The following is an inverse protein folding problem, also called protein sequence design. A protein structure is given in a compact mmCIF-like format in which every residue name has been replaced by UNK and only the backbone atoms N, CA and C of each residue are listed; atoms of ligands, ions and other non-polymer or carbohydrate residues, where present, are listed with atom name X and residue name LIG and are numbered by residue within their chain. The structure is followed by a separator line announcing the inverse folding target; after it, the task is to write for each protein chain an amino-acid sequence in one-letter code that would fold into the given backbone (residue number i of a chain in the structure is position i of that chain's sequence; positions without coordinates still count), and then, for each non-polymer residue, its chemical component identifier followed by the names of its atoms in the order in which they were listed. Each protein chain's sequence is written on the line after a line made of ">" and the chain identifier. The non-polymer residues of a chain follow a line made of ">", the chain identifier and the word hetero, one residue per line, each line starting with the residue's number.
data_IF_172131802662
#
_entry.id   IF_172131802662
#
_cell.length_a   1.000
_cell.length_b   1.000
_cell.length_c   1.000
_cell.angle_alpha   90.00
_cell.angle_beta   90.00
_cell.angle_gamma   90.00
#
_symmetry.space_group_name_H-M   'P 1'
#
loop_
_entity.id
_entity.type
_entity.pdbx_description
1 polymer ?
#
# COMPACT_ATOMS: atom_id res chain seq x y z
N UNK A 1 -13.04 -18.51 -0.55
CA UNK A 1 -13.10 -17.12 -0.28
C UNK A 1 -11.27 -16.90 -0.04
N UNK A 2 -11.05 -15.53 -0.80
CA UNK A 2 -9.59 -15.39 -0.68
C UNK A 2 -9.82 -14.34 0.96
N UNK A 3 -8.35 -14.20 1.22
CA UNK A 3 -8.33 -13.65 2.74
C UNK A 3 -7.13 -12.50 2.83
N UNK A 4 -7.39 -11.27 2.95
CA UNK A 4 -6.50 -10.14 2.22
C UNK A 4 -6.22 -9.47 3.43
N UNK A 5 -5.34 -9.14 4.08
CA UNK A 5 -4.41 -7.98 5.14
C UNK A 5 -4.03 -6.74 4.89
N UNK A 6 -4.99 -5.54 5.09
CA UNK A 6 -4.61 -4.21 4.76
C UNK A 6 -3.35 -4.00 5.77
N UNK A 7 -2.12 -3.72 5.05
CA UNK A 7 -1.01 -3.50 6.40
C UNK A 7 -0.30 -2.20 6.26
N UNK A 8 -1.08 -1.20 7.00
CA UNK A 8 -0.66 0.40 6.72
C UNK A 8 0.95 0.32 8.22
N UNK A 9 0.73 -0.42 8.91
CA UNK A 9 1.40 0.06 10.31
C UNK A 9 3.06 -1.08 10.28
N UNK A 10 2.76 -1.91 9.54
CA UNK A 10 4.37 -2.74 9.84
C UNK A 10 5.52 -2.21 8.82
N UNK A 11 6.35 -1.52 9.30
CA UNK A 11 7.58 -1.15 8.54
C UNK A 11 8.05 -2.59 7.54
N UNK A 12 8.60 -2.23 6.42
CA UNK A 12 9.24 -2.88 5.03
C UNK A 12 9.68 -4.61 5.92
N UNK A 13 10.25 -3.97 6.50
CA UNK A 13 11.44 -4.99 7.19
C UNK A 13 10.95 -6.24 7.85
N UNK A 14 9.80 -5.77 9.11
CA UNK A 14 8.83 -6.65 9.45
C UNK A 14 8.26 -7.16 8.34
N UNK A 15 7.58 -7.21 7.52
CA UNK A 15 6.51 -7.56 6.64
C UNK A 15 7.23 -8.68 5.92
N UNK A 16 8.43 -8.52 5.78
CA UNK A 16 8.82 -9.66 5.21
C UNK A 16 9.80 -10.57 5.44
N UNK A 17 10.10 -9.84 7.12
CA UNK A 17 10.50 -11.12 7.98
C UNK A 17 9.83 -12.60 7.96
N UNK A 18 11.10 -13.68 7.79
CA UNK A 18 10.98 -15.12 7.32
C UNK A 18 9.51 -15.61 8.13
N UNK A 19 9.22 -15.24 9.45
CA UNK A 19 8.29 -15.79 10.47
C UNK A 19 6.75 -15.23 10.10
N UNK A 20 7.11 -13.80 9.38
CA UNK A 20 5.91 -13.26 8.81
C UNK A 20 5.36 -13.91 7.70
N UNK A 21 6.37 -13.77 6.60
CA UNK A 21 6.18 -14.46 5.19
C UNK A 21 5.56 -15.96 5.13
N UNK A 22 6.22 -16.45 6.34
CA UNK A 22 5.84 -18.10 6.74
C UNK A 22 4.20 -18.26 6.70
N UNK A 23 3.86 -17.56 7.86
CA UNK A 23 2.22 -17.33 8.58
C UNK A 23 1.74 -16.99 7.50
N UNK A 24 1.62 -15.93 6.42
CA UNK A 24 0.63 -15.40 5.34
C UNK A 24 0.67 -16.33 4.64
N UNK A 25 1.78 -17.11 3.80
CA UNK A 25 1.87 -18.05 3.11
C UNK A 25 0.78 -19.38 3.39
N UNK A 26 1.13 -19.59 4.85
CA UNK A 26 0.90 -21.16 5.62
C UNK A 26 -0.99 -21.15 5.63
N UNK A 27 -1.45 -19.80 5.94
CA UNK A 27 -2.73 -19.51 6.33
C UNK A 27 -3.30 -19.20 5.27
N UNK A 28 -2.45 -18.70 3.80
CA UNK A 28 -3.34 -18.31 2.61
C UNK A 28 -3.93 -16.99 2.58
N UNK A 29 -3.30 -16.15 3.40
CA UNK A 29 -3.67 -14.67 3.64
C UNK A 29 -2.35 -13.73 2.28
N UNK A 30 -3.61 -13.19 1.86
CA UNK A 30 -2.90 -12.24 0.97
C UNK A 30 -2.64 -10.81 0.99
N UNK A 31 -1.46 -10.02 0.86
CA UNK A 31 -1.08 -8.82 1.21
C UNK A 31 -1.48 -7.77 0.70
N UNK A 32 -2.07 -6.69 1.42
CA UNK A 32 -2.19 -5.23 0.76
C UNK A 32 -1.48 -4.16 1.26
N UNK A 33 -0.38 -4.26 0.79
CA UNK A 33 0.38 -3.65 1.27
C UNK A 33 0.71 -1.66 1.15
N UNK A 34 0.65 -1.44 2.26
CA UNK A 34 0.32 0.41 1.97
C UNK A 34 2.14 0.68 1.76
N UNK A 35 1.61 1.63 0.57
CA UNK A 35 3.51 2.40 0.19
C UNK A 35 3.58 3.64 0.03
N UNK A 36 4.62 4.55 1.00
CA UNK A 36 4.52 5.57 1.61
C UNK A 36 5.27 6.29 0.22
N UNK A 37 6.01 7.97 0.34
CA UNK A 37 6.72 8.21 -0.89
C UNK A 37 8.26 7.95 -0.35
N UNK A 38 8.17 7.80 0.57
CA UNK A 38 10.01 7.77 1.24
C UNK A 38 10.45 6.57 1.16
N UNK A 39 9.33 5.33 1.00
CA UNK A 39 9.27 3.56 0.78
C UNK A 39 9.63 3.26 -0.87
N UNK A 40 9.67 3.75 -1.58
CA UNK A 40 9.58 4.09 -3.22
C UNK A 40 10.61 3.28 -3.65
N UNK A 41 11.68 3.21 -2.87
CA UNK A 41 13.17 2.89 -3.32
C UNK A 41 13.18 1.65 -2.95
N UNK A 42 12.17 1.00 -1.78
CA UNK A 42 12.60 -0.48 -1.44
C UNK A 42 11.27 -1.20 -1.80
N UNK A 43 10.21 -0.73 -1.98
CA UNK A 43 8.92 -1.47 -2.71
C UNK A 43 9.00 -2.79 -3.61
N UNK A 44 10.25 -2.36 -4.64
CA UNK A 44 10.03 -3.68 -5.69
C UNK A 44 10.92 -4.92 -5.00
N UNK A 45 12.05 -4.48 -4.20
CA UNK A 45 12.22 -5.72 -3.03
C UNK A 45 11.79 -6.45 -2.54
N UNK A 46 10.73 -5.90 -1.77
CA UNK A 46 9.94 -6.23 -0.28
C UNK A 46 8.51 -7.26 -1.54
N UNK A 47 8.11 -6.31 -2.69
CA UNK A 47 6.56 -7.32 -3.55
C UNK A 47 7.87 -8.45 -3.85
N UNK A 48 9.00 -8.09 -4.77
CA UNK A 48 9.67 -9.31 -5.21
C UNK A 48 9.61 -10.74 -3.79
N UNK A 49 10.47 -10.37 -2.94
CA UNK A 49 10.58 -11.50 -1.38
C UNK A 49 9.34 -12.28 -1.46
N UNK A 50 8.23 -11.73 -0.82
CA UNK A 50 6.77 -11.56 -0.53
C UNK A 50 6.02 -12.67 -1.84
N UNK A 51 6.25 -12.64 -3.05
CA UNK A 51 5.86 -13.51 -3.98
C UNK A 51 6.71 -14.44 -4.08
N UNK A 52 8.00 -14.46 -3.89
CA UNK A 52 8.80 -15.59 -3.68
C UNK A 52 8.64 -16.66 -2.75
N UNK A 53 7.62 -16.03 -1.52
CA UNK A 53 7.41 -16.47 -0.67
C UNK A 53 6.08 -17.67 -0.78
N UNK A 54 5.20 -17.12 -2.10
CA UNK A 54 4.27 -17.48 -2.29
C UNK A 54 2.98 -16.85 -1.88
N UNK A 55 3.32 -15.61 -1.58
CA UNK A 55 2.33 -14.41 -1.21
C UNK A 55 1.48 -13.81 -2.27
N UNK A 56 0.44 -13.85 -2.89
CA UNK A 56 0.02 -12.51 -3.15
C UNK A 56 0.18 -11.37 -2.61
N UNK A 57 0.22 -10.46 -3.30
CA UNK A 57 1.25 -8.59 -3.24
C UNK A 57 0.41 -7.63 -4.01
N UNK A 58 -1.03 -7.11 -3.39
CA UNK A 58 -1.63 -5.53 -3.84
C UNK A 58 -0.43 -4.25 -3.28
N UNK A 59 0.10 -3.46 -4.22
CA UNK A 59 0.27 -2.32 -3.44
C UNK A 59 -0.63 -1.37 -3.18
N UNK A 60 -0.52 -0.62 -2.42
CA UNK A 60 -1.68 0.29 -2.17
C UNK A 60 -0.85 2.20 -1.61
N UNK A 61 -0.85 2.05 -2.82
CA UNK A 61 -0.60 3.66 -3.02
C UNK A 61 -0.69 4.63 -1.90
N UNK A 62 0.12 5.39 -0.84
CA UNK A 62 -0.23 6.51 -0.09
C UNK A 62 0.10 7.42 -0.14
N UNK A 63 0.09 8.79 -0.19
CA UNK A 63 0.66 10.26 -0.12
C UNK A 63 0.87 10.47 1.00
N UNK A 64 1.86 11.22 1.17
CA UNK A 64 2.37 11.94 2.90
C UNK A 64 0.82 12.76 3.48
N UNK A 65 1.08 12.67 4.81
CA UNK A 65 -0.32 13.43 5.27
C UNK A 65 -0.80 14.92 4.39
N UNK A 66 0.54 15.83 4.54
CA UNK A 66 0.00 17.09 4.25
C UNK A 66 0.13 17.20 2.64
N UNK A 67 -0.45 15.98 1.66
CA UNK A 67 -0.94 15.90 0.11
C UNK A 67 -2.15 15.39 0.08
N UNK A 68 -2.90 14.91 0.82
CA UNK A 68 -3.60 14.12 1.28
C UNK A 68 -4.05 12.95 0.58
N UNK A 69 -4.14 12.06 2.09
CA UNK A 69 -3.40 10.73 2.25
C UNK A 69 -4.05 9.59 0.98
N UNK A 70 -5.26 9.73 0.45
CA UNK A 70 -5.61 9.10 -0.70
C UNK A 70 -5.98 10.10 -1.49
N UNK A 71 -6.65 9.28 -2.77
CA UNK A 71 -6.43 9.71 -3.66
C UNK A 71 -8.31 10.89 -3.44
N UNK A 72 -8.53 12.14 -4.25
CA UNK A 72 -9.55 12.61 -4.10
C UNK A 72 -9.28 13.89 -5.26
N UNK A 73 -10.63 14.51 -5.47
CA UNK A 73 -10.12 15.54 -6.43
C UNK A 73 -9.40 16.62 -6.35
N UNK A 74 -8.76 17.09 -5.43
CA UNK A 74 -7.95 17.75 -5.12
C UNK A 74 -6.22 16.95 -4.81
N UNK A 75 -5.99 15.89 -4.55
CA UNK A 75 -4.77 15.07 -4.50
C UNK A 75 -4.59 14.12 -5.76
N UNK A 76 -5.68 14.15 -6.68
CA UNK A 76 -5.75 12.80 -7.95
C UNK A 76 -4.57 13.12 -8.74
N UNK A 77 -3.92 14.08 -9.38
CA UNK A 77 -3.11 14.56 -10.20
C UNK A 77 -1.70 13.98 -9.98
N UNK A 78 -1.65 14.10 -7.80
CA UNK A 78 -0.24 14.09 -7.67
C UNK A 78 -0.29 11.90 -7.07
N UNK A 79 -1.15 11.70 -6.87
CA UNK A 79 -1.85 10.33 -6.45
C UNK A 79 -1.58 9.30 -7.56
N UNK A 80 -2.20 9.60 -9.24
CA UNK A 80 -1.82 8.88 -10.28
C UNK A 80 0.05 9.04 -10.30
N UNK A 81 0.40 10.32 -10.34
CA UNK A 81 1.71 10.06 -10.67
C UNK A 81 2.82 9.36 -9.50
N UNK A 82 2.03 9.45 -8.36
CA UNK A 82 2.55 7.87 -7.23
C UNK A 82 2.53 6.97 -7.40
N UNK A 83 1.15 6.56 -8.02
CA UNK A 83 0.96 4.99 -8.37
C UNK A 83 1.67 4.49 -9.21
N UNK A 84 1.37 5.33 -10.70
CA UNK A 84 2.57 5.28 -11.15
C UNK A 84 3.86 5.14 -11.09
N UNK A 85 4.33 5.09 -10.45
CA UNK A 85 5.61 5.44 -9.81
C UNK A 85 6.14 3.97 -9.11
N UNK A 86 4.91 3.60 -8.42
CA UNK A 86 5.42 2.31 -7.58
C UNK A 86 5.20 1.14 -8.08
N UNK A 87 3.97 1.08 -8.94
CA UNK A 87 3.92 0.23 -10.74
C UNK A 87 5.35 0.12 -11.08
N UNK A 88 5.49 1.17 -11.08
CA UNK A 88 7.57 1.13 -12.57
C UNK A 88 8.21 0.45 -11.21
N UNK A 89 8.16 0.56 -9.71
CA UNK A 89 9.55 0.25 -9.32
C UNK A 89 8.73 -1.36 -8.60
N UNK A 90 7.77 -1.66 -8.44
CA UNK A 90 6.87 -3.12 -8.33
C UNK A 90 6.25 -3.09 -9.14
N UNK A 91 6.83 -3.70 -10.07
CA UNK A 91 6.28 -4.28 -11.91
C UNK A 91 6.10 -5.84 -11.10
N UNK A 92 6.06 -6.49 -10.28
CA UNK A 92 5.85 -7.78 -9.58
C UNK A 92 4.12 -7.72 -8.60
N UNK A 93 4.31 -6.60 -8.93
CA UNK A 93 2.96 -6.28 -7.60
C UNK A 93 1.55 -6.98 -8.43
N UNK A 94 0.57 -7.93 -8.09
CA UNK A 94 -0.66 -8.19 -8.00
C UNK A 94 -1.84 -7.64 -8.42
N UNK A 95 -1.78 -6.40 -7.80
CA UNK A 95 -2.69 -5.52 -7.76
C UNK A 95 -2.18 -4.51 -6.84
N UNK A 96 -3.21 -3.33 -7.61
CA UNK A 96 -3.45 -1.82 -7.70
C UNK A 96 -4.57 -1.37 -6.55
N UNK A 97 -4.31 -1.01 -5.33
CA UNK A 97 -5.06 -0.67 -4.84
C UNK A 97 -5.59 0.55 -4.43
N UNK A 98 -6.73 1.53 -4.82
CA UNK A 98 -6.99 3.00 -5.00
C UNK A 98 -7.76 3.29 -3.96
N UNK A 99 -7.57 3.79 -2.78
CA UNK A 99 -8.52 4.05 -1.87
C UNK A 99 -8.82 5.82 -1.86
N UNK A 100 -10.10 6.03 -1.54
CA UNK A 100 -10.85 7.50 -2.14
C UNK A 100 -10.97 8.15 -0.55
N UNK A 101 -10.44 9.09 -0.42
CA UNK A 101 -11.16 10.40 0.86
C UNK A 101 -11.57 11.41 0.30
N UNK A 102 -12.85 12.49 0.79
CA UNK A 102 -13.03 13.53 0.57
C UNK A 102 -11.99 14.33 0.98
N UNK A 103 -11.42 15.33 0.28
CA UNK A 103 -10.26 16.19 0.80
C UNK A 103 -9.46 16.66 2.14
N UNK A 104 -8.34 16.50 2.99
CA UNK A 104 -8.21 16.03 3.94
C UNK A 104 -8.82 17.45 4.81
N UNK A 105 -8.59 18.62 4.40
CA UNK A 105 -8.23 20.07 5.22
C UNK A 105 -10.41 20.08 4.90
N UNK A 106 -11.19 19.68 4.45
CA UNK A 106 -12.57 19.77 4.44
C UNK A 106 -12.83 18.76 5.86
N UNK A 107 -12.24 17.49 5.86
CA UNK A 107 -12.41 16.78 6.96
C UNK A 107 -12.21 17.25 8.41
N UNK A 108 -11.47 18.30 8.75
CA UNK A 108 -10.65 18.79 9.92
C UNK A 108 -12.19 19.50 10.19
N UNK A 109 -13.02 19.99 8.87
CA UNK A 109 -14.38 20.48 9.56
C UNK A 109 -15.60 19.59 9.78
N UNK A 110 -15.75 18.67 9.94
CA UNK A 110 -16.73 17.41 9.65
C UNK A 110 -16.26 17.71 11.84
N UNK A 111 -16.56 18.37 12.42
CA UNK A 111 -16.89 18.16 13.55
C UNK A 111 -18.95 17.87 13.83
N UNK A 112 -18.63 16.66 13.92
CA UNK A 112 -20.50 16.13 14.19
C UNK A 112 -21.63 16.73 13.92
N UNK A 113 -22.56 16.31 12.86
CA UNK A 113 -23.48 16.68 13.25
C UNK A 113 -24.25 15.74 13.95
#
# INVERSE_FOLDING_TARGET
>A
MRRRVWCETLSFDEVVAPAVATLLARYRVDLLLAVRPWQLDDVGAVVARLRDAGVFVGVWPMLADADGRWASVQSCARFVAFADAVLARAPGADELILDLEPPLRRMTGWKTG
#
